data_IF_920769807548
#
_entry.id   IF_920769807548
#
_cell.length_a   1.000
_cell.length_b   1.000
_cell.length_c   1.000
_cell.angle_alpha   90.00
_cell.angle_beta   90.00
_cell.angle_gamma   90.00
#
_symmetry.space_group_name_H-M   'P 1'
#
loop_
_entity.id
_entity.type
_entity.pdbx_description
1 polymer ?
#
# COMPACT_ATOMS: atom_id res chain seq x y z
N UNK A 1 -13.23 -10.59 -2.79
CA UNK A 1 -12.14 -9.92 -1.85
C UNK A 1 -12.25 -9.55 -0.03
N UNK A 2 -11.47 -9.42 0.43
CA UNK A 2 -11.62 -9.68 2.08
C UNK A 2 -12.44 -8.59 2.69
N UNK A 3 -13.17 -7.72 1.99
CA UNK A 3 -14.06 -7.07 2.79
C UNK A 3 -15.66 -6.80 1.73
N UNK A 4 -15.37 -7.62 1.06
CA UNK A 4 -16.48 -8.18 0.38
C UNK A 4 -16.52 -9.80 0.00
N UNK A 5 -16.73 -9.95 1.42
CA UNK A 5 -16.86 -11.50 1.71
C UNK A 5 -18.19 -12.47 0.55
N UNK A 6 -19.05 -11.25 0.33
CA UNK A 6 -20.56 -11.89 -0.27
C UNK A 6 -19.98 -12.40 -2.13
N UNK A 7 -19.20 -11.63 -2.65
CA UNK A 7 -18.78 -11.41 -3.81
C UNK A 7 -18.16 -13.28 -4.15
N UNK A 8 -18.35 -13.62 -4.83
CA UNK A 8 -18.13 -14.74 -5.51
C UNK A 8 -17.47 -14.71 -6.70
N UNK A 9 -16.45 -15.97 -7.34
CA UNK A 9 -15.63 -15.55 -8.39
C UNK A 9 -16.43 -15.57 -9.49
N UNK A 10 -17.49 -15.81 -9.67
CA UNK A 10 -17.97 -15.41 -11.19
C UNK A 10 -18.36 -13.79 -11.10
N UNK A 11 -18.91 -13.26 -9.88
CA UNK A 11 -18.83 -12.11 -9.97
C UNK A 11 -17.70 -11.35 -10.26
N UNK A 12 -16.39 -11.77 -9.40
CA UNK A 12 -15.76 -11.12 -9.40
C UNK A 12 -14.67 -11.10 -11.24
N UNK A 13 -15.17 -12.04 -11.34
CA UNK A 13 -14.53 -12.46 -12.61
C UNK A 13 -15.61 -11.22 -14.33
N UNK A 14 -16.66 -11.24 -13.42
CA UNK A 14 -17.49 -9.99 -14.77
C UNK A 14 -16.84 -8.75 -14.42
N UNK A 15 -16.57 -7.79 -12.80
CA UNK A 15 -16.17 -6.92 -12.75
C UNK A 15 -14.57 -6.71 -13.12
N UNK A 16 -14.01 -8.05 -13.33
CA UNK A 16 -12.38 -7.76 -14.17
C UNK A 16 -12.86 -7.85 -15.71
N UNK A 17 -13.99 -8.04 -16.12
CA UNK A 17 -14.34 -8.32 -17.37
C UNK A 17 -14.51 -6.71 -17.96
N UNK A 18 -15.45 -6.00 -16.78
CA UNK A 18 -15.81 -4.61 -17.36
C UNK A 18 -14.46 -3.78 -16.95
N UNK A 19 -13.36 -3.76 -16.25
CA UNK A 19 -12.23 -3.48 -16.39
C UNK A 19 -11.12 -3.48 -17.81
N UNK A 20 -11.48 -4.45 -17.96
CA UNK A 20 -10.91 -5.23 -19.05
C UNK A 20 -11.58 -4.37 -20.70
N UNK A 21 -12.69 -4.45 -20.53
CA UNK A 21 -13.47 -3.45 -21.27
C UNK A 21 -13.01 -1.92 -21.78
N UNK A 22 -12.70 -1.27 -20.27
CA UNK A 22 -12.55 -0.38 -19.74
C UNK A 22 -10.58 -0.04 -20.28
N UNK A 23 -10.01 -0.89 -20.72
CA UNK A 23 -8.62 -1.53 -20.07
C UNK A 23 -7.68 -0.79 -19.20
N UNK A 24 -8.64 -0.36 -18.12
CA UNK A 24 -8.25 -0.22 -17.04
C UNK A 24 -7.79 -0.93 -16.14
N UNK A 25 -6.84 -1.22 -15.22
CA UNK A 25 -6.00 -2.13 -14.57
C UNK A 25 -7.35 -2.41 -13.41
N UNK A 26 -7.45 -3.13 -12.85
CA UNK A 26 -7.93 -3.94 -11.56
C UNK A 26 -7.43 -3.82 -10.15
N UNK A 27 -7.31 -2.36 -9.31
CA UNK A 27 -7.18 -2.92 -8.08
C UNK A 27 -7.43 -3.93 -7.21
N UNK A 28 -6.67 -4.44 -6.62
CA UNK A 28 -7.88 -5.37 -5.49
C UNK A 28 -6.95 -5.51 -4.38
N UNK A 29 -7.67 -5.74 -3.38
CA UNK A 29 -7.65 -6.50 -2.24
C UNK A 29 -8.03 -8.05 -2.23
N UNK A 30 -6.85 -8.66 -1.83
CA UNK A 30 -7.37 -10.87 -2.21
C UNK A 30 -8.35 -11.03 -1.08
N UNK A 31 -8.61 -12.00 -1.43
CA UNK A 31 -10.20 -12.48 -0.55
C UNK A 31 -9.65 -13.35 0.62
N UNK A 32 -8.36 -13.32 1.41
CA UNK A 32 -8.07 -14.02 2.18
C UNK A 32 -6.64 -13.75 2.75
N UNK A 33 -6.41 -13.27 4.06
CA UNK A 33 -5.09 -12.65 4.66
C UNK A 33 -4.83 -13.93 5.79
N UNK A 34 -4.27 -15.07 5.34
CA UNK A 34 -4.23 -16.09 6.07
C UNK A 34 -3.00 -17.11 5.65
N UNK A 35 -1.55 -17.15 6.77
CA UNK A 35 -0.75 -17.93 5.83
C UNK A 35 -1.23 -19.41 6.35
N UNK A 36 -2.19 -20.07 6.70
CA UNK A 36 -3.11 -21.16 7.09
C UNK A 36 -2.65 -22.32 5.67
N UNK A 37 -2.85 -23.49 5.97
CA UNK A 37 -3.41 -24.23 4.87
C UNK A 37 -3.87 -24.40 3.99
N UNK A 38 -4.18 -24.27 2.67
CA UNK A 38 -4.82 -24.49 1.66
C UNK A 38 -6.50 -24.67 1.77
N UNK A 39 -7.54 -23.81 1.50
CA UNK A 39 -8.59 -23.78 0.98
C UNK A 39 -9.52 -22.68 1.75
N UNK A 40 -8.71 -21.41 2.20
CA UNK A 40 -9.02 -20.20 2.73
C UNK A 40 -7.61 -19.56 2.96
N UNK A 41 -6.50 -19.58 1.89
CA UNK A 41 -5.46 -19.06 2.27
C UNK A 41 -4.88 -17.85 1.50
N UNK A 42 -3.84 -16.98 1.90
CA UNK A 42 -3.49 -15.91 1.49
C UNK A 42 -3.02 -16.47 -0.06
N UNK A 43 -2.64 -17.44 -0.57
CA UNK A 43 -1.74 -18.34 -1.45
C UNK A 43 -3.28 -18.80 -2.24
N UNK A 44 -4.12 -19.21 -2.29
CA UNK A 44 -5.56 -19.81 -2.46
C UNK A 44 -6.42 -18.28 -3.39
N UNK A 45 -6.05 -17.02 -2.33
CA UNK A 45 -6.75 -15.68 -3.14
C UNK A 45 -5.76 -15.07 -3.88
N UNK A 46 -4.19 -15.08 -3.34
CA UNK A 46 -3.41 -15.13 -4.77
C UNK A 46 -3.77 -15.66 -6.30
N UNK A 47 -3.92 -16.94 -5.46
CA UNK A 47 -3.80 -17.82 -7.04
C UNK A 47 -5.73 -17.58 -7.73
N UNK A 48 -6.53 -17.23 -6.75
CA UNK A 48 -7.79 -16.51 -7.68
C UNK A 48 -7.65 -15.45 -8.25
N UNK A 49 -6.78 -14.13 -7.58
CA UNK A 49 -6.96 -13.05 -8.74
C UNK A 49 -5.76 -13.16 -9.91
N UNK A 50 -4.99 -14.11 -9.55
CA UNK A 50 -4.64 -14.71 -10.71
C UNK A 50 -5.35 -15.26 -12.30
N UNK A 51 -6.03 -16.18 -11.29
CA UNK A 51 -7.05 -17.21 -12.16
C UNK A 51 -7.71 -16.34 -12.91
N UNK A 52 -8.23 -15.56 -12.06
CA UNK A 52 -9.33 -13.94 -12.49
C UNK A 52 -8.45 -13.16 -14.19
N UNK A 53 -7.21 -12.90 -13.76
CA UNK A 53 -6.38 -12.45 -14.81
C UNK A 53 -6.23 -13.16 -16.01
N UNK A 54 -5.98 -14.34 -15.85
CA UNK A 54 -5.61 -15.80 -16.79
C UNK A 54 -6.98 -15.82 -17.62
N UNK A 55 -7.97 -15.59 -17.15
CA UNK A 55 -9.30 -15.75 -18.10
C UNK A 55 -10.06 -14.74 -18.63
N UNK A 56 -9.56 -13.70 -17.90
CA UNK A 56 -10.06 -11.78 -18.64
C UNK A 56 -9.23 -11.61 -19.07
N UNK A 57 -7.97 -11.69 -19.08
CA UNK A 57 -6.48 -11.07 -19.77
C UNK A 57 -6.90 -9.50 -19.04
N UNK A 58 -7.18 -9.06 -17.85
CA UNK A 58 -7.19 -8.49 -16.93
C UNK A 58 -6.12 -7.48 -16.63
N UNK A 59 -5.70 -6.37 -16.63
CA UNK A 59 -4.19 -5.99 -16.26
C UNK A 59 -4.86 -5.70 -15.24
N UNK A 60 -3.44 -6.31 -13.71
CA UNK A 60 -4.04 -6.43 -12.60
C UNK A 60 -2.99 -5.63 -11.35
N UNK A 61 -3.39 -5.19 -10.45
CA UNK A 61 -2.53 -4.78 -9.35
C UNK A 61 -3.80 -5.26 -7.90
N UNK A 62 -2.19 -5.71 -7.28
CA UNK A 62 -2.66 -6.84 -6.00
C UNK A 62 -2.24 -5.51 -4.93
N UNK A 63 -3.12 -5.41 -4.24
CA UNK A 63 -3.01 -3.87 -2.93
C UNK A 63 -2.12 -4.38 -1.84
N UNK A 64 -1.34 -3.73 -1.26
CA UNK A 64 -0.35 -3.89 -0.05
C UNK A 64 0.02 -5.40 0.48
N UNK A 65 0.38 -6.37 -0.35
CA UNK A 65 0.61 -7.91 -0.21
C UNK A 65 1.03 -7.94 0.83
N UNK A 66 2.10 -7.32 1.64
CA UNK A 66 2.78 -7.87 2.77
C UNK A 66 1.65 -8.15 3.81
N UNK A 67 0.94 -7.32 4.30
CA UNK A 67 -0.31 -7.37 4.90
C UNK A 67 -0.95 -8.74 4.86
N UNK A 68 -1.20 -9.01 3.62
CA UNK A 68 -2.05 -10.07 3.02
C UNK A 68 -1.91 -11.33 2.88
N UNK A 69 -0.11 -11.23 2.75
CA UNK A 69 0.49 -12.50 2.32
C UNK A 69 1.58 -12.88 3.42
N UNK A 70 0.78 -12.38 4.61
CA UNK A 70 2.23 -12.41 6.09
C UNK A 70 2.53 -13.59 6.00
N UNK A 71 4.07 -13.96 6.17
CA UNK A 71 4.78 -15.31 6.82
C UNK A 71 4.86 -16.38 5.40
N UNK A 72 4.34 -15.98 4.34
CA UNK A 72 4.06 -16.51 3.04
C UNK A 72 4.50 -15.54 1.75
N UNK A 73 5.11 -14.74 2.32
CA UNK A 73 5.48 -13.40 1.05
C UNK A 73 6.31 -14.40 -0.22
N UNK A 74 7.33 -14.70 0.31
CA UNK A 74 8.38 -15.87 -0.71
C UNK A 74 7.27 -16.45 -1.96
N UNK A 75 6.05 -17.11 -1.47
CA UNK A 75 5.42 -18.04 -2.44
C UNK A 75 4.50 -17.54 -2.94
N UNK A 76 4.38 -15.92 -2.16
CA UNK A 76 2.98 -15.12 -2.75
C UNK A 76 4.06 -14.42 -4.08
N UNK A 77 4.91 -14.30 -3.87
CA UNK A 77 5.81 -13.40 -5.25
C UNK A 77 6.44 -14.38 -6.49
N UNK A 78 6.96 -15.73 -5.34
CA UNK A 78 7.24 -16.98 -6.81
C UNK A 78 5.74 -17.22 -7.83
N UNK A 79 4.31 -17.31 -7.32
CA UNK A 79 3.15 -17.24 -7.73
C UNK A 79 2.81 -15.89 -9.04
N UNK A 80 3.58 -14.51 -8.38
CA UNK A 80 3.12 -13.52 -9.14
C UNK A 80 3.95 -13.65 -10.34
N UNK A 81 5.63 -13.69 -10.08
CA UNK A 81 6.60 -14.03 -11.20
C UNK A 81 6.16 -14.87 -12.43
N UNK A 82 5.52 -16.10 -11.65
CA UNK A 82 4.98 -17.20 -12.87
C UNK A 82 3.83 -16.68 -13.37
N UNK A 83 2.99 -16.06 -13.23
CA UNK A 83 2.19 -15.80 -13.91
C UNK A 83 2.72 -14.40 -14.87
N UNK A 84 3.53 -13.77 -14.08
CA UNK A 84 3.75 -12.93 -15.24
C UNK A 84 4.98 -13.51 -16.28
N UNK A 85 5.43 -14.26 -16.10
CA UNK A 85 6.26 -15.06 -17.19
C UNK A 85 5.46 -15.18 -18.12
N UNK A 86 4.15 -15.84 -17.77
CA UNK A 86 3.08 -16.42 -19.00
C UNK A 86 2.64 -15.40 -19.81
N UNK A 87 2.85 -13.84 -19.86
CA UNK A 87 2.81 -12.76 -19.95
C UNK A 87 1.72 -11.71 -19.40
N UNK A 88 0.70 -12.40 -18.00
CA UNK A 88 0.08 -11.41 -17.71
C UNK A 88 0.80 -9.71 -17.10
N UNK A 89 0.19 -9.22 -17.27
CA UNK A 89 0.62 -7.60 -16.97
C UNK A 89 -0.11 -7.49 -15.53
N UNK A 90 0.59 -7.75 -14.28
CA UNK A 90 0.31 -8.08 -12.76
C UNK A 90 1.60 -6.90 -12.41
N UNK A 91 0.93 -6.37 -11.49
CA UNK A 91 1.61 -5.64 -10.57
C UNK A 91 0.83 -5.49 -8.59
N UNK A 92 1.68 -4.90 -8.16
CA UNK A 92 1.43 -4.85 -7.18
C UNK A 92 1.96 -3.42 -5.96
N UNK A 93 1.46 -3.60 -4.79
CA UNK A 93 2.17 -2.29 -3.79
C UNK A 93 2.40 -2.98 -2.43
N UNK A 94 3.47 -2.51 -1.86
CA UNK A 94 3.35 -2.14 -0.26
C UNK A 94 3.28 -0.80 0.16
N UNK A 95 3.93 -1.12 1.40
CA UNK A 95 4.28 0.50 2.68
C UNK A 95 5.40 -0.75 3.21
N UNK A 96 6.61 0.40 3.65
CA UNK A 96 7.60 -0.46 4.21
C UNK A 96 7.40 -0.42 6.04
N UNK A 97 6.55 -0.75 6.27
CA UNK A 97 6.04 -1.05 7.53
C UNK A 97 6.28 -2.46 7.99
N UNK A 98 6.36 -3.11 9.15
CA UNK A 98 6.32 -4.51 9.90
C UNK A 98 4.87 -4.54 10.54
N UNK A 99 4.19 -3.86 10.09
CA UNK A 99 2.48 -3.75 10.85
C UNK A 99 1.72 -3.05 10.02
N UNK A 100 0.42 -3.90 10.15
CA UNK A 100 -0.60 -3.24 9.42
C UNK A 100 -1.84 -2.28 10.21
N UNK A 101 -2.53 -1.67 10.00
CA UNK A 101 -3.97 -1.22 10.70
C UNK A 101 -5.42 -1.15 10.10
N UNK A 102 -5.84 -1.66 10.74
CA UNK A 102 -7.32 -1.53 10.26
C UNK A 102 -8.44 -1.79 11.68
N UNK A 103 -9.53 -1.60 11.56
CA UNK A 103 -10.78 -1.49 12.62
C UNK A 103 -10.59 -2.84 13.17
N UNK A 104 -10.86 -2.63 14.72
CA UNK A 104 -11.19 -3.93 15.48
C UNK A 104 -12.85 -4.46 15.13
N UNK A 105 -13.71 -3.93 14.18
CA UNK A 105 -14.88 -4.96 13.88
C UNK A 105 -14.36 -5.39 12.62
N UNK A 106 -13.24 -5.54 12.08
CA UNK A 106 -13.02 -6.17 10.90
C UNK A 106 -12.81 -7.48 10.77
N UNK A 107 -12.50 -8.18 9.95
CA UNK A 107 -13.14 -9.70 9.50
C UNK A 107 -11.53 -10.30 10.17
N UNK A 108 -10.36 -9.28 9.95
CA UNK A 108 -8.95 -9.83 10.79
C UNK A 108 -9.24 -9.70 12.20
N UNK A 109 -10.40 -9.53 12.77
CA UNK A 109 -10.50 -9.60 13.89
C UNK A 109 -11.17 -11.15 14.12
N UNK A 110 -11.51 -11.64 13.36
CA UNK A 110 -13.09 -13.00 13.34
C UNK A 110 -12.24 -14.13 14.10
N UNK A 111 -12.77 -14.87 14.50
CA UNK A 111 -12.19 -16.16 14.56
C UNK A 111 -11.15 -16.35 15.51
N UNK A 112 -10.11 -17.16 15.48
CA UNK A 112 -8.64 -17.16 15.93
C UNK A 112 -7.64 -16.38 15.19
N UNK A 113 -7.64 -15.46 15.23
CA UNK A 113 -6.71 -14.69 14.63
C UNK A 113 -5.62 -14.47 15.48
N UNK A 114 -5.41 -14.78 16.38
CA UNK A 114 -3.83 -14.64 17.17
C UNK A 114 -3.28 -16.21 16.70
N UNK A 115 -3.76 -16.83 16.29
CA UNK A 115 -3.10 -18.04 15.77
C UNK A 115 -2.44 -17.66 14.26
N UNK A 116 -3.70 -16.89 13.32
CA UNK A 116 -3.54 -16.83 11.84
C UNK A 116 -2.58 -15.87 11.82
N UNK A 117 -2.02 -14.55 12.43
CA UNK A 117 -0.61 -13.42 12.33
C UNK A 117 0.08 -14.18 13.10
N UNK A 118 -0.17 -14.73 14.02
CA UNK A 118 0.89 -15.12 14.72
C UNK A 118 1.45 -14.19 16.04
N UNK A 119 0.20 -13.78 16.59
CA UNK A 119 -0.09 -12.15 17.24
C UNK A 119 -0.50 -12.52 18.61
N UNK A 120 -0.11 -12.06 19.88
CA UNK A 120 -0.72 -11.62 20.62
C UNK A 120 -2.25 -10.58 21.07
N UNK A 121 -2.78 -10.33 21.86
CA UNK A 121 -3.63 -9.05 22.52
C UNK A 121 -2.19 -7.51 22.53
N UNK A 122 -1.29 -8.20 22.88
CA UNK A 122 -0.08 -7.33 23.50
C UNK A 122 0.88 -6.84 22.22
N UNK A 123 0.29 -7.75 20.74
CA UNK A 123 1.08 -7.28 19.91
C UNK A 123 0.31 -6.15 19.21
N UNK A 124 -1.00 -5.86 19.79
CA UNK A 124 -1.76 -4.46 18.75
C UNK A 124 -1.42 -3.60 19.79
N UNK A 125 -1.63 -2.42 19.08
CA UNK A 125 -1.54 -0.83 19.69
C UNK A 125 -2.69 -0.15 19.06
N UNK A 126 -3.50 0.56 20.40
CA UNK A 126 -4.23 1.61 19.93
C UNK A 126 -3.73 2.49 18.86
N UNK A 127 -4.37 2.94 17.66
CA UNK A 127 -3.59 3.81 17.04
C UNK A 127 -3.87 5.42 17.72
N UNK A 128 -2.94 6.23 17.56
CA UNK A 128 -2.67 7.68 18.20
C UNK A 128 -2.49 7.43 19.97
N UNK A 129 -2.07 6.56 20.13
CA UNK A 129 -2.09 6.20 21.55
C UNK A 129 -0.56 5.17 21.78
N UNK A 130 0.04 5.11 23.21
CA UNK A 130 1.14 4.40 23.79
C UNK A 130 0.61 3.22 24.04
N UNK A 131 -1.24 2.89 24.08
CA UNK A 131 -1.36 1.71 24.30
C UNK A 131 -1.62 0.42 23.89
N UNK A 132 -0.78 -0.59 24.10
CA UNK A 132 -0.52 -2.03 24.10
C UNK A 132 -2.20 -2.76 24.46
N UNK A 133 -2.79 -3.64 23.42
CA UNK A 133 -4.16 -4.34 24.11
C UNK A 133 -4.17 -5.32 25.29
N UNK A 134 -5.11 -4.94 25.91
CA UNK A 134 -5.06 -6.28 26.57
C UNK A 134 -6.76 -7.37 26.15
N UNK A 135 -6.76 -8.10 26.69
CA UNK A 135 -7.95 -9.06 26.13
C UNK A 135 -9.35 -7.96 26.84
N UNK A 136 -9.32 -7.35 27.85
CA UNK A 136 -10.21 -6.25 28.03
C UNK A 136 -10.00 -5.00 27.33
N UNK A 137 -9.22 -4.11 27.35
CA UNK A 137 -8.66 -3.42 26.04
C UNK A 137 -9.60 -3.90 24.93
N UNK A 138 -9.05 -4.94 24.26
CA UNK A 138 -9.59 -5.14 23.31
C UNK A 138 -11.20 -5.12 22.81
N UNK A 139 -11.71 -6.15 24.10
CA UNK A 139 -13.19 -6.30 24.21
C UNK A 139 -13.37 -4.73 23.92
N UNK A 140 -13.34 -3.59 25.05
CA UNK A 140 -13.70 -2.33 24.77
C UNK A 140 -13.58 -1.84 23.53
N UNK A 141 -12.21 -1.85 22.90
CA UNK A 141 -12.38 -0.97 21.88
C UNK A 141 -12.79 -1.58 20.83
N UNK A 142 -13.04 -2.61 20.40
CA UNK A 142 -13.82 -4.03 19.38
C UNK A 142 -15.07 -3.00 19.76
N UNK A 143 -15.78 -3.09 20.70
CA UNK A 143 -17.41 -2.76 20.43
C UNK A 143 -17.16 -1.01 20.03
N UNK A 144 -16.22 -0.09 20.17
CA UNK A 144 -16.36 0.87 19.70
C UNK A 144 -15.48 1.32 18.31
N UNK A 145 -15.56 0.35 17.85
CA UNK A 145 -14.86 -0.15 16.61
C UNK A 145 -13.43 1.12 16.03
N UNK A 146 -12.76 0.91 17.66
CA UNK A 146 -11.56 1.33 17.10
C UNK A 146 -10.41 0.96 16.06
N UNK A 147 -9.93 1.80 15.15
CA UNK A 147 -8.45 1.92 14.74
C UNK A 147 -6.74 1.13 15.05
N UNK A 148 -6.73 0.04 15.28
CA UNK A 148 -5.63 -0.42 15.62
C UNK A 148 -4.05 -0.91 14.91
N UNK A 149 -2.83 -0.93 15.23
CA UNK A 149 -1.84 -1.64 14.46
C UNK A 149 -1.57 -2.78 15.05
N UNK A 150 -0.89 -3.65 14.08
CA UNK A 150 -1.06 -4.93 14.21
C UNK A 150 0.37 -5.15 14.05
N UNK A 151 1.49 -5.45 14.74
CA UNK A 151 2.57 -5.95 14.32
C UNK A 151 2.97 -7.14 14.12
N UNK A 152 2.27 -7.65 12.95
CA UNK A 152 2.33 -9.00 12.34
C UNK A 152 3.33 -9.26 11.22
N UNK A 153 4.32 -8.49 10.60
CA UNK A 153 4.53 -8.34 9.36
C UNK A 153 5.91 -8.79 9.68
N UNK A 154 6.56 -9.96 9.30
CA UNK A 154 7.98 -9.93 9.56
C UNK A 154 8.73 -9.32 8.32
N UNK A 155 9.89 -8.80 8.92
CA UNK A 155 10.87 -8.18 8.04
C UNK A 155 10.86 -8.58 6.79
N UNK A 156 11.51 -9.95 6.61
CA UNK A 156 11.74 -10.75 5.72
C UNK A 156 10.53 -10.55 4.04
N UNK A 157 9.36 -10.36 4.89
CA UNK A 157 8.55 -10.14 3.66
C UNK A 157 8.13 -8.73 3.67
N UNK A 158 8.79 -7.65 4.01
CA UNK A 158 8.58 -6.08 3.81
C UNK A 158 10.08 -6.46 2.66
N UNK A 159 10.89 -6.82 3.16
CA UNK A 159 12.69 -6.90 2.72
C UNK A 159 11.88 -7.96 0.86
N UNK A 160 11.06 -8.77 0.90
CA UNK A 160 11.15 -9.45 -0.13
C UNK A 160 9.88 -8.43 -1.03
N UNK A 161 9.18 -7.99 -0.47
CA UNK A 161 8.11 -7.35 -1.25
C UNK A 161 8.76 -6.15 -2.48
N UNK A 162 9.99 -5.25 -1.16
CA UNK A 162 10.73 -4.27 -1.25
C UNK A 162 11.69 -4.61 -2.87
N UNK A 163 12.04 -6.01 -2.91
CA UNK A 163 13.08 -6.30 -3.72
C UNK A 163 12.29 -6.83 -5.71
N UNK A 164 10.80 -7.13 -4.98
CA UNK A 164 9.88 -7.68 -6.26
C UNK A 164 10.31 -6.42 -7.58
N UNK A 165 10.36 -6.47 -8.74
CA UNK A 165 10.70 -5.56 -9.67
C UNK A 165 9.32 -4.64 -9.86
N UNK A 166 8.28 -5.39 -9.97
CA UNK A 166 6.39 -5.18 -10.34
C UNK A 166 6.52 -4.36 -8.94
N UNK A 167 6.68 -4.36 -7.61
CA UNK A 167 5.93 -4.07 -6.53
C UNK A 167 6.15 -2.50 -6.61
N UNK A 168 4.89 -1.74 -6.34
CA UNK A 168 5.58 0.03 -6.12
C UNK A 168 5.13 -0.10 -4.57
N UNK A 169 5.20 1.36 -4.65
CA UNK A 169 5.16 1.94 -3.34
C UNK A 169 3.77 2.62 -2.86
N UNK A 170 2.90 1.98 -1.80
CA UNK A 170 1.17 2.41 -1.92
C UNK A 170 1.18 2.74 0.15
N UNK A 171 1.37 4.44 0.20
CA UNK A 171 0.79 4.04 1.97
C UNK A 171 -0.11 3.65 2.56
N UNK A 172 -1.19 3.21 1.80
CA UNK A 172 -2.31 2.93 2.30
C UNK A 172 -2.86 3.29 3.47
N UNK A 173 -2.76 4.93 3.43
CA UNK A 173 -3.31 5.97 4.11
C UNK A 173 -4.90 5.85 4.92
N UNK A 174 -5.45 5.56 6.02
CA UNK A 174 -6.99 5.18 6.20
C UNK A 174 -7.34 6.74 6.98
N UNK A 175 -7.83 7.12 5.85
CA UNK A 175 -8.09 8.69 5.84
C UNK A 175 -9.39 8.88 7.11
N UNK A 176 -9.15 9.24 8.17
CA UNK A 176 -9.64 9.26 9.46
C UNK A 176 -10.25 11.54 9.29
N UNK A 177 -11.02 11.65 10.52
CA UNK A 177 -11.86 13.08 10.56
C UNK A 177 -10.38 14.00 10.93
N UNK A 178 -9.93 13.14 11.95
CA UNK A 178 -8.39 12.86 12.60
C UNK A 178 -7.41 13.43 11.60
N UNK A 179 -7.11 12.99 10.35
CA UNK A 179 -7.02 13.10 9.46
C UNK A 179 -5.26 11.73 9.77
N UNK A 180 -5.35 11.57 10.88
CA UNK A 180 -4.37 10.08 11.39
C UNK A 180 -4.36 9.54 11.85
N UNK A 181 -4.22 7.96 11.67
CA UNK A 181 -4.91 7.30 12.31
C UNK A 181 -3.24 6.10 12.49
N UNK A 182 -2.34 6.19 11.48
CA UNK A 182 -1.64 4.86 11.16
C UNK A 182 -0.06 5.27 10.62
N UNK A 183 0.87 5.68 11.17
CA UNK A 183 2.15 5.96 10.82
C UNK A 183 2.55 6.14 9.25
N UNK A 184 1.90 5.20 8.66
CA UNK A 184 2.06 5.27 7.36
C UNK A 184 1.45 5.87 6.12
N UNK A 185 0.60 7.14 7.03
CA UNK A 185 0.04 8.04 6.03
C UNK A 185 0.75 8.99 6.21
N UNK A 186 1.13 9.49 6.87
CA UNK A 186 2.63 10.78 7.17
C UNK A 186 4.05 10.02 6.57
N UNK A 187 4.80 8.37 6.93
CA UNK A 187 5.53 8.63 6.75
C UNK A 187 5.90 7.44 5.90
N UNK A 188 5.50 7.17 4.89
CA UNK A 188 5.67 6.14 4.21
C UNK A 188 6.93 6.33 3.27
N UNK A 189 6.72 7.29 2.27
CA UNK A 189 7.81 7.73 1.71
C UNK A 189 9.13 8.05 1.80
N UNK A 190 9.25 9.26 3.24
CA UNK A 190 10.31 9.35 3.98
C UNK A 190 10.76 8.05 4.77
N UNK A 191 10.04 7.18 5.31
CA UNK A 191 10.59 5.69 5.33
C UNK A 191 11.67 4.71 4.85
N UNK A 192 10.90 4.85 3.50
CA UNK A 192 11.64 4.50 2.52
C UNK A 192 12.28 4.93 1.87
N UNK A 193 12.69 6.14 2.01
CA UNK A 193 13.70 6.53 1.20
C UNK A 193 15.41 7.09 2.79
N UNK A 194 14.91 7.02 3.77
CA UNK A 194 16.01 7.35 4.61
C UNK A 194 15.94 5.75 5.72
N UNK A 195 15.29 5.43 6.06
CA UNK A 195 15.92 3.82 6.79
C UNK A 195 16.06 2.45 5.78
N UNK A 196 15.00 2.60 4.74
CA UNK A 196 15.15 1.54 3.66
C UNK A 196 16.06 1.86 2.61
N UNK A 197 16.21 2.78 2.34
CA UNK A 197 17.60 3.34 0.95
C UNK A 197 18.99 3.67 1.65
N UNK A 198 18.51 4.99 2.71
CA UNK A 198 20.03 5.30 3.37
C UNK A 198 20.74 4.45 4.31
N UNK A 199 19.57 4.17 5.14
CA UNK A 199 20.38 3.35 6.47
C UNK A 199 20.67 1.68 6.55
N UNK A 200 19.65 0.92 5.92
CA UNK A 200 19.89 -0.56 5.39
C UNK A 200 20.55 -0.64 4.20
N UNK A 201 20.28 0.35 2.99
CA UNK A 201 21.30 -0.03 1.50
C UNK A 201 19.93 -1.43 0.81
N UNK A 202 18.83 -1.19 1.12
CA UNK A 202 17.81 -3.11 0.93
C UNK A 202 17.51 -2.23 -0.85
N UNK A 203 17.56 -0.94 -1.14
CA UNK A 203 17.74 -0.82 -2.64
C UNK A 203 18.39 0.66 -2.60
N UNK A 204 18.74 0.78 -4.48
CA UNK A 204 19.37 2.00 -4.59
C UNK A 204 18.07 3.47 -4.67
N UNK A 205 18.19 4.51 -4.47
CA UNK A 205 18.13 5.71 -4.58
C UNK A 205 17.34 5.52 -5.95
N UNK A 206 17.79 5.53 -7.13
CA UNK A 206 16.65 5.60 -8.29
C UNK A 206 15.89 4.26 -8.42
N UNK A 207 15.67 3.13 -8.01
CA UNK A 207 14.87 2.23 -7.37
C UNK A 207 13.79 2.45 -7.03
N UNK A 208 14.27 2.85 -5.43
CA UNK A 208 13.43 3.71 -4.75
C UNK A 208 12.24 5.01 -4.98
N UNK A 209 12.84 5.65 -5.98
CA UNK A 209 12.56 6.63 -6.59
C UNK A 209 11.46 6.42 -7.44
N UNK A 210 11.61 5.78 -8.17
CA UNK A 210 11.25 4.76 -9.52
C UNK A 210 10.07 4.29 -8.91
N UNK A 211 9.82 3.13 -8.16
CA UNK A 211 8.76 2.68 -7.26
C UNK A 211 7.59 3.39 -7.06
N UNK A 212 7.88 4.87 -6.61
CA UNK A 212 7.02 5.63 -6.32
C UNK A 212 6.59 7.15 -7.03
N UNK A 213 7.69 7.09 -7.86
CA UNK A 213 7.11 8.11 -9.06
C UNK A 213 7.00 7.23 -10.48
N UNK A 214 7.60 7.06 -11.34
CA UNK A 214 7.51 6.99 -13.03
C UNK A 214 6.99 5.51 -13.04
N UNK A 215 7.03 4.87 -12.40
CA UNK A 215 6.00 2.81 -11.95
C UNK A 215 4.57 3.34 -11.82
N UNK A 216 4.62 4.30 -10.86
CA UNK A 216 2.91 4.61 -10.87
C UNK A 216 2.72 5.28 -12.30
N UNK A 217 2.96 6.36 -12.67
CA UNK A 217 2.29 6.56 -13.41
C UNK A 217 2.63 5.83 -14.68
N UNK A 218 3.45 5.30 -15.34
CA UNK A 218 3.17 3.93 -16.26
C UNK A 218 2.15 3.23 -16.08
N UNK A 219 1.67 3.09 -14.96
CA UNK A 219 0.52 1.55 -14.39
C UNK A 219 -0.62 2.36 -15.55
N UNK A 220 -0.90 3.25 -15.79
CA UNK A 220 -2.15 4.06 -15.72
C UNK A 220 -2.06 4.80 -16.93
N UNK A 221 -0.95 5.09 -17.45
CA UNK A 221 -0.79 6.76 -18.21
C UNK A 221 -1.63 5.78 -19.97
N UNK A 222 -1.34 4.98 -20.49
CA UNK A 222 -2.15 3.95 -21.62
C UNK A 222 -3.52 4.47 -21.21
N UNK A 223 -4.45 4.55 -20.22
CA UNK A 223 -5.79 4.99 -20.66
C UNK A 223 -5.85 6.39 -19.84
N UNK A 224 -5.28 6.69 -19.25
CA UNK A 224 -4.76 8.63 -18.12
C UNK A 224 -3.62 9.06 -19.08
N UNK A 225 -3.39 10.00 -20.58
CA UNK A 225 -2.71 10.48 -21.10
C UNK A 225 -2.13 11.36 -20.19
N UNK A 226 -3.31 12.15 -19.21
CA UNK A 226 -2.27 12.64 -18.34
C UNK A 226 -0.90 12.62 -17.49
N UNK A 227 -1.17 10.67 -16.87
CA UNK A 227 -0.06 10.60 -16.31
C UNK A 227 1.51 10.42 -17.41
N UNK A 228 1.28 10.47 -18.68
CA UNK A 228 2.75 10.43 -19.20
C UNK A 228 3.34 11.54 -18.99
N UNK A 229 2.90 12.82 -18.57
CA UNK A 229 3.66 13.63 -18.61
C UNK A 229 4.23 13.60 -16.66
N UNK A 230 3.57 12.74 -16.04
CA UNK A 230 3.83 12.38 -14.44
C UNK A 230 4.90 11.35 -14.51
N UNK A 231 5.97 11.50 -13.00
CA UNK A 231 6.63 10.84 -12.48
C UNK A 231 8.25 11.03 -13.12
N UNK A 232 8.19 12.10 -13.39
CA UNK A 232 9.32 12.20 -14.37
C UNK A 232 9.71 13.97 -14.02
N UNK A 233 11.33 13.94 -14.28
CA UNK A 233 11.74 15.61 -14.61
C UNK A 233 12.31 15.22 -15.91
N UNK A 234 11.36 15.95 -17.08
CA UNK A 234 12.15 15.60 -18.49
C UNK A 234 11.07 17.38 -18.57
N UNK A 235 11.57 17.96 -20.03
CA UNK A 235 11.23 18.93 -20.65
C UNK A 235 9.37 18.78 -20.77
N UNK A 236 8.38 19.37 -20.74
CA UNK A 236 6.94 19.20 -21.27
C UNK A 236 6.21 18.12 -19.73
N UNK A 237 6.79 17.78 -18.79
CA UNK A 237 6.05 16.92 -18.03
C UNK A 237 5.76 18.03 -16.78
N UNK A 238 4.66 17.53 -15.93
CA UNK A 238 4.35 18.45 -15.08
C UNK A 238 5.33 18.83 -13.74
N UNK A 239 4.84 19.86 -12.90
CA UNK A 239 5.87 20.43 -12.02
C UNK A 239 5.60 19.73 -10.80
N UNK A 240 5.42 18.39 -10.62
CA UNK A 240 5.20 17.81 -9.87
C UNK A 240 6.98 17.25 -9.36
N UNK A 241 7.22 18.33 -8.10
CA UNK A 241 8.52 17.82 -7.61
C UNK A 241 8.70 17.72 -6.51
N UNK A 242 9.23 17.01 -5.66
CA UNK A 242 9.95 17.20 -4.67
C UNK A 242 11.31 17.44 -3.83
N UNK A 243 11.74 18.04 -3.42
CA UNK A 243 13.25 19.17 -3.31
C UNK A 243 13.27 18.45 -1.68
N UNK A 244 14.40 17.67 -1.39
CA UNK A 244 14.65 16.92 -0.29
C UNK A 244 16.31 16.15 -0.32
N UNK A 245 16.46 16.39 1.06
CA UNK A 245 18.29 16.10 1.63
C UNK A 245 18.39 14.54 1.62
N UNK A 246 19.18 13.80 0.84
CA UNK A 246 19.05 12.15 1.06
C UNK A 246 19.80 12.27 2.08
N UNK A 247 20.15 13.17 2.99
CA UNK A 247 20.97 13.12 4.29
C UNK A 247 20.22 12.49 5.45
N UNK A 248 19.33 13.17 5.06
CA UNK A 248 18.34 13.86 6.79
C UNK A 248 17.10 13.13 6.48
N UNK A 249 16.23 12.61 5.23
CA UNK A 249 14.92 12.09 5.30
C UNK A 249 14.91 11.52 5.82
N UNK A 250 13.62 11.28 6.92
CA UNK A 250 13.30 10.37 7.38
C UNK A 250 11.97 10.53 8.24
N UNK A 251 10.89 9.34 8.13
CA UNK A 251 9.90 9.37 8.90
C UNK A 251 9.87 9.77 10.14
N UNK A 252 9.09 10.58 10.92
CA UNK A 252 9.16 10.80 12.46
C UNK A 252 7.47 10.37 13.13
N UNK A 253 6.79 9.59 12.50
CA UNK A 253 5.45 9.75 12.43
C UNK A 253 5.51 8.18 13.51
N UNK A 254 4.82 8.19 14.51
CA UNK A 254 4.62 6.90 15.11
C UNK A 254 3.17 6.33 15.44
N UNK A 255 3.34 5.25 15.75
CA UNK A 255 1.79 4.47 16.33
C UNK A 255 0.95 5.79 17.56
N UNK A 256 1.86 5.80 18.47
CA UNK A 256 1.62 7.47 19.00
C UNK A 256 1.10 8.76 18.82
N UNK A 257 1.81 9.25 17.67
CA UNK A 257 1.73 10.27 17.25
C UNK A 257 2.10 10.15 15.79
N UNK A 258 0.62 9.71 15.05
CA UNK A 258 1.10 8.95 13.32
C UNK A 258 0.99 10.06 12.43
N UNK A 259 0.54 11.64 12.97
CA UNK A 259 0.41 12.65 12.29
C UNK A 259 1.81 13.36 12.72
N UNK A 260 2.71 12.96 12.40
CA UNK A 260 4.39 13.76 12.57
C UNK A 260 4.75 13.60 11.32
N UNK A 261 4.85 15.07 11.25
CA UNK A 261 5.60 15.39 9.58
C UNK A 261 7.25 14.76 9.80
N UNK A 262 7.39 13.76 8.28
CA UNK A 262 8.93 13.74 7.87
C UNK A 262 9.64 14.50 7.77
N UNK A 263 11.00 14.70 7.89
CA UNK A 263 12.01 15.31 8.54
C UNK A 263 12.97 15.18 6.72
N UNK A 264 13.83 16.00 6.59
CA UNK A 264 14.36 16.01 5.16
C UNK A 264 13.59 16.82 3.81
N UNK A 265 12.59 17.15 4.08
CA UNK A 265 11.79 17.59 2.87
C UNK A 265 11.40 19.05 2.80
N UNK A 266 12.58 19.57 1.84
CA UNK A 266 12.46 20.93 1.52
C UNK A 266 10.94 21.72 0.83
N UNK A 267 10.99 21.41 -0.38
CA UNK A 267 9.46 21.93 -1.15
C UNK A 267 9.06 20.71 -1.79
N UNK A 268 8.12 21.15 -1.91
CA UNK A 268 7.14 20.24 -2.30
C UNK A 268 6.27 21.15 -3.62
N UNK A 269 6.31 21.03 -4.61
CA UNK A 269 5.45 21.49 -6.04
C UNK A 269 4.18 20.56 -6.40
N UNK A 270 3.45 20.98 -6.70
CA UNK A 270 2.25 20.19 -7.52
C UNK A 270 1.64 21.25 -8.82
N UNK A 271 1.92 20.83 -9.65
CA UNK A 271 2.06 21.80 -11.27
C UNK A 271 2.57 22.99 -11.08
N UNK A 272 3.49 22.91 -10.49
CA UNK A 272 4.54 24.18 -10.34
C UNK A 272 4.20 25.43 -9.34
N UNK A 273 3.02 25.20 -8.61
CA UNK A 273 2.60 25.62 -7.35
C UNK A 273 3.32 24.89 -6.13
N UNK A 274 3.73 26.01 -5.36
CA UNK A 274 4.34 25.65 -3.64
C UNK A 274 3.18 24.83 -3.12
N UNK A 275 3.50 23.97 -2.47
CA UNK A 275 2.39 22.59 -1.65
C UNK A 275 3.05 22.86 -0.28
N UNK A 276 4.31 23.21 0.00
CA UNK A 276 5.17 23.15 1.21
C UNK A 276 6.42 23.65 0.61
N UNK A 277 7.06 24.42 1.39
CA UNK A 277 8.40 25.02 1.73
C UNK A 277 9.34 25.06 3.10
N UNK A 278 10.14 25.69 3.49
CA UNK A 278 11.15 25.78 4.76
C UNK A 278 10.19 26.36 5.71
N UNK A 279 9.22 26.87 5.54
CA UNK A 279 8.16 28.15 6.77
C UNK A 279 6.72 26.77 6.79
N UNK A 280 6.76 25.54 5.78
CA UNK A 280 5.84 24.57 6.42
C UNK A 280 4.72 24.29 5.04
N UNK A 281 3.98 23.43 5.05
CA UNK A 281 2.54 23.46 4.32
C UNK A 281 1.64 24.74 3.80
N UNK A 282 1.47 24.96 2.84
CA UNK A 282 0.84 26.18 2.44
C UNK A 282 -0.45 25.70 1.74
N UNK A 283 -1.51 25.58 2.87
CA UNK A 283 -2.68 25.12 3.00
C UNK A 283 -3.72 25.33 1.63
N UNK A 284 -3.56 26.79 1.82
CA UNK A 284 -4.16 27.85 0.31
C UNK A 284 -3.86 27.02 -1.14
N UNK A 285 -2.77 26.49 -0.80
CA UNK A 285 -2.41 26.07 -2.01
C UNK A 285 -2.88 24.89 -3.13
N UNK A 286 -3.48 24.87 -3.68
CA UNK A 286 -4.33 23.85 -4.57
C UNK A 286 -4.14 23.78 -5.73
N UNK A 287 -2.82 23.36 -5.79
CA UNK A 287 -2.11 23.47 -7.77
C UNK A 287 -2.90 21.97 -8.17
N UNK A 288 -3.05 21.13 -7.19
CA UNK A 288 -4.01 20.02 -7.67
C UNK A 288 -5.20 19.56 -8.74
N UNK A 289 -5.02 19.27 -9.62
CA UNK A 289 -6.06 18.93 -10.80
C UNK A 289 -6.99 17.31 -10.87
N UNK A 290 -7.65 17.12 -11.53
CA UNK A 290 -8.45 15.72 -11.29
C UNK A 290 -7.33 14.95 -12.67
N UNK A 291 -7.38 13.94 -12.00
CA UNK A 291 -6.06 12.96 -13.78
C UNK A 291 -7.77 12.23 -14.36
N UNK A 292 -7.58 12.65 -15.05
CA UNK A 292 -9.00 12.09 -15.78
C UNK A 292 -8.56 11.11 -17.24
N UNK A 293 -9.20 9.72 -17.22
CA UNK A 293 -8.83 9.05 -18.28
C UNK A 293 -10.00 9.10 -19.56
N UNK A 294 -9.03 8.62 -20.84
CA UNK A 294 -9.80 8.91 -22.05
C UNK A 294 -11.38 7.93 -21.42
N UNK A 295 -12.64 8.37 -21.82
CA UNK A 295 -13.98 7.68 -22.18
C UNK A 295 -13.68 6.35 -22.39
N UNK A 296 -14.55 5.54 -21.97
CA UNK A 296 -14.65 4.36 -22.16
C UNK A 296 -15.43 4.00 -23.25
#
# INVERSE_FOLDING_TARGET
>A
PEYAPSINFNEYAALAQVAKQAEMPLFTHIRYSSPGPAGKSSLDAIDEVLNVARQTGVSLHVDHIPSMATHVMPEAIAKIDAARSEGLDITGCFYPYTFWGTYLGSARFAGDWQSRFRISYNDLQLAGSSERLTPESFKKYQAQNKLVVAYAIPQEDVNAALSAPWSLVGSDAIPESSNNNHPRGAGCFSRLLGPYVRDMGALSLMDALAKCTILPAKRLDARVPMLARKGRLQMDADADITIFDPATIADTSTVEKPAQMSKGISYVLVAGAIAKDPSGVKRESRGGQAITGQPA
#
